data_IF_086662925039
#
_entry.id   IF_086662925039
#
_cell.length_a   1.000
_cell.length_b   1.000
_cell.length_c   1.000
_cell.angle_alpha   90.00
_cell.angle_beta   90.00
_cell.angle_gamma   90.00
#
_symmetry.space_group_name_H-M   'P 1'
#
loop_
_entity.id
_entity.type
_entity.pdbx_description
1 polymer ?
#
# COMPACT_ATOMS: atom_id res chain seq x y z
N UNK A 1 -27.55 4.76 -28.36
CA UNK A 1 -25.82 4.60 -28.23
C UNK A 1 -25.19 3.92 -26.99
N UNK A 2 -24.45 3.09 -26.91
CA UNK A 2 -24.39 2.00 -26.37
C UNK A 2 -22.78 2.55 -25.43
N UNK A 3 -22.48 2.52 -24.63
CA UNK A 3 -20.98 2.50 -23.52
C UNK A 3 -20.48 1.52 -23.61
N UNK A 4 -19.86 0.65 -23.74
CA UNK A 4 -18.66 -0.10 -24.14
C UNK A 4 -18.57 -0.61 -22.41
N UNK A 5 -19.50 -1.94 -22.49
CA UNK A 5 -19.56 -2.74 -21.06
C UNK A 5 -17.75 -2.83 -20.09
N UNK A 6 -17.96 -2.32 -19.24
CA UNK A 6 -17.82 -2.49 -17.63
C UNK A 6 -16.33 -3.62 -17.80
N UNK A 7 -15.66 -4.03 -18.38
CA UNK A 7 -14.90 -5.59 -18.32
C UNK A 7 -13.09 -5.67 -18.07
N UNK A 8 -12.45 -4.17 -18.06
CA UNK A 8 -11.09 -4.03 -18.01
C UNK A 8 -10.83 -2.81 -16.99
N UNK A 9 -11.35 -3.21 -15.63
CA UNK A 9 -10.92 -1.49 -14.42
C UNK A 9 -9.58 -2.05 -14.12
N UNK A 10 -9.02 -2.74 -13.93
CA UNK A 10 -7.54 -3.02 -13.58
C UNK A 10 -6.44 -2.32 -14.29
N UNK A 11 -6.55 -2.33 -15.75
CA UNK A 11 -5.65 -1.99 -16.93
C UNK A 11 -4.77 -0.66 -17.28
N UNK A 12 -6.40 0.24 -16.47
CA UNK A 12 -6.74 1.80 -17.24
C UNK A 12 -5.92 2.90 -16.40
N UNK A 13 -4.76 2.06 -15.96
CA UNK A 13 -4.01 3.12 -14.82
C UNK A 13 -2.34 2.88 -15.22
N UNK A 14 -2.20 2.46 -16.85
CA UNK A 14 -0.83 1.90 -16.60
C UNK A 14 -0.05 3.68 -16.91
N UNK A 15 1.70 3.27 -16.25
CA UNK A 15 2.28 4.31 -16.96
C UNK A 15 1.76 5.35 -18.21
N UNK A 16 1.58 4.39 -19.17
CA UNK A 16 1.18 4.95 -20.72
C UNK A 16 0.04 5.60 -20.94
N UNK A 17 -0.88 5.26 -20.13
CA UNK A 17 -2.16 6.08 -19.92
C UNK A 17 -1.64 7.54 -19.39
N UNK A 18 -0.89 7.80 -18.53
CA UNK A 18 -0.87 8.90 -17.53
C UNK A 18 0.23 9.58 -18.15
N UNK A 19 1.15 9.32 -19.05
CA UNK A 19 1.56 9.66 -19.72
C UNK A 19 0.95 10.72 -21.01
N UNK A 20 -0.06 9.75 -21.75
CA UNK A 20 -0.75 10.10 -22.51
C UNK A 20 -1.66 11.61 -22.06
N UNK A 21 -1.83 11.04 -20.50
CA UNK A 21 -2.96 12.49 -20.38
C UNK A 21 -2.15 13.72 -20.00
N UNK A 22 -0.83 13.50 -19.13
CA UNK A 22 -0.04 14.91 -19.33
C UNK A 22 0.26 15.41 -21.32
N UNK A 23 0.56 14.65 -21.87
CA UNK A 23 1.07 15.69 -22.98
C UNK A 23 0.12 16.16 -23.21
N UNK A 24 -1.11 15.56 -23.84
CA UNK A 24 -2.51 15.93 -24.48
C UNK A 24 -3.37 17.44 -23.93
N UNK A 25 -3.01 17.14 -22.20
CA UNK A 25 -3.33 18.18 -21.31
C UNK A 25 -2.43 19.69 -21.80
N UNK A 26 -0.80 19.65 -21.16
CA UNK A 26 -0.28 20.92 -21.41
C UNK A 26 0.86 20.53 -22.63
N UNK A 27 0.72 19.68 -24.06
CA UNK A 27 1.67 20.37 -24.99
C UNK A 27 0.57 20.24 -26.25
N UNK A 28 -0.62 19.74 -26.08
CA UNK A 28 -2.03 19.84 -27.01
C UNK A 28 -3.33 21.07 -26.54
N UNK A 29 -3.29 21.51 -25.52
CA UNK A 29 -4.13 22.13 -24.57
C UNK A 29 -5.48 21.29 -24.82
N UNK A 30 -5.36 20.24 -24.75
CA UNK A 30 -7.29 19.46 -24.87
C UNK A 30 -7.70 19.56 -23.65
N UNK A 31 -8.96 19.95 -23.53
CA UNK A 31 -9.86 19.95 -22.47
C UNK A 31 -10.27 18.07 -22.05
N UNK A 32 -10.11 18.24 -20.36
CA UNK A 32 -9.78 16.69 -19.65
C UNK A 32 -11.29 15.46 -20.37
N UNK A 33 -12.54 16.55 -21.01
CA UNK A 33 -13.45 15.66 -21.22
C UNK A 33 -13.32 15.30 -22.95
N UNK A 34 -12.17 15.82 -23.77
CA UNK A 34 -11.94 15.30 -24.83
C UNK A 34 -10.66 14.40 -24.78
N UNK A 35 -9.92 14.42 -23.63
CA UNK A 35 -9.17 13.50 -22.82
C UNK A 35 -9.66 12.28 -22.94
N UNK A 36 -10.65 12.41 -21.78
CA UNK A 36 -11.41 10.89 -21.35
C UNK A 36 -11.65 10.73 -22.87
N UNK A 37 -12.97 10.90 -23.37
CA UNK A 37 -13.33 10.47 -24.88
C UNK A 37 -12.09 9.70 -25.49
N UNK A 38 -11.15 10.68 -26.17
CA UNK A 38 -10.03 9.94 -26.61
C UNK A 38 -9.28 8.37 -26.07
N UNK A 39 -8.91 8.91 -24.93
CA UNK A 39 -8.22 7.81 -24.16
C UNK A 39 -9.54 6.72 -23.86
N UNK A 40 -10.68 6.66 -23.87
CA UNK A 40 -12.01 5.93 -23.15
C UNK A 40 -11.89 5.43 -21.48
N UNK A 41 -11.53 6.91 -20.78
CA UNK A 41 -11.62 6.61 -19.05
C UNK A 41 -12.17 7.94 -19.07
N UNK A 42 -12.59 7.62 -17.93
CA UNK A 42 -13.46 8.57 -16.98
C UNK A 42 -13.27 9.83 -16.80
N UNK A 43 -13.91 11.05 -16.91
CA UNK A 43 -13.14 12.42 -17.06
C UNK A 43 -12.75 12.66 -15.56
N UNK A 44 -13.48 12.20 -14.81
CA UNK A 44 -13.17 11.63 -13.26
C UNK A 44 -11.26 10.68 -13.19
N UNK A 45 -11.40 10.48 -14.02
CA UNK A 45 -9.82 9.60 -13.58
C UNK A 45 -8.59 10.75 -14.70
N UNK A 46 -9.30 11.15 -15.50
CA UNK A 46 -8.10 12.21 -16.14
C UNK A 46 -8.20 13.57 -15.03
N UNK A 47 -9.52 14.01 -14.72
CA UNK A 47 -9.08 14.88 -13.50
C UNK A 47 -7.99 14.53 -12.07
N UNK A 48 -8.45 13.38 -11.97
CA UNK A 48 -7.63 12.79 -10.63
C UNK A 48 -5.92 12.97 -11.13
N UNK A 49 -5.44 12.16 -12.42
CA UNK A 49 -4.16 12.33 -12.67
C UNK A 49 -3.13 13.37 -12.45
N UNK A 50 -4.22 14.70 -13.62
CA UNK A 50 -3.78 16.13 -13.45
C UNK A 50 -3.48 16.47 -12.30
N UNK A 51 -4.61 16.63 -11.57
CA UNK A 51 -4.29 16.79 -10.01
C UNK A 51 -3.78 15.95 -8.78
N UNK A 52 -2.84 15.01 -9.48
CA UNK A 52 -2.30 14.27 -8.48
C UNK A 52 -0.61 14.37 -9.11
N UNK A 53 -0.24 14.88 -10.25
CA UNK A 53 1.06 15.07 -10.74
C UNK A 53 2.04 15.95 -9.81
N UNK A 54 2.38 15.48 -9.89
CA UNK A 54 4.00 16.24 -8.86
C UNK A 54 3.83 16.14 -7.04
N UNK A 55 2.84 15.39 -7.18
CA UNK A 55 2.51 14.56 -5.67
C UNK A 55 3.11 13.12 -5.90
N UNK A 56 3.94 13.04 -4.69
CA UNK A 56 4.80 11.32 -4.43
C UNK A 56 3.86 10.71 -4.45
N UNK A 57 4.18 9.59 -4.11
CA UNK A 57 3.12 8.33 -4.25
C UNK A 57 3.30 8.25 -2.34
N UNK A 58 1.77 8.18 -2.35
CA UNK A 58 1.12 7.82 -0.95
C UNK A 58 1.02 6.17 -0.62
N UNK A 59 2.10 6.20 0.28
CA UNK A 59 2.14 4.58 0.47
C UNK A 59 0.90 4.32 1.70
N UNK A 60 -0.22 3.51 1.47
CA UNK A 60 -1.20 3.25 2.54
C UNK A 60 -0.52 2.45 3.88
N UNK A 61 -0.54 3.06 5.29
CA UNK A 61 0.05 3.04 5.93
C UNK A 61 -0.91 1.15 6.50
N UNK A 62 -0.32 0.12 6.27
CA UNK A 62 -0.93 -1.06 6.56
C UNK A 62 -1.81 -0.70 7.99
N UNK A 63 -2.22 -2.35 8.33
CA UNK A 63 -2.79 -2.02 9.67
C UNK A 63 -2.29 -2.37 10.54
N UNK A 64 -2.44 -1.27 11.61
CA UNK A 64 -1.28 -1.27 12.73
C UNK A 64 -0.93 -2.28 13.42
N UNK A 65 0.48 -1.92 13.98
CA UNK A 65 0.78 -3.60 14.51
C UNK A 65 -0.04 -3.73 16.38
N UNK A 66 0.18 -4.85 16.48
CA UNK A 66 -0.29 -4.82 18.03
C UNK A 66 0.76 -4.74 19.31
N UNK A 67 1.99 -5.15 18.35
CA UNK A 67 3.48 -4.96 19.31
C UNK A 67 3.69 -3.69 19.06
N UNK A 68 4.30 -3.27 20.25
CA UNK A 68 5.13 -1.92 20.18
C UNK A 68 6.72 -2.30 20.29
N UNK A 69 7.56 -1.51 19.70
CA UNK A 69 8.73 -1.36 19.75
C UNK A 69 9.44 -1.58 21.07
N UNK A 70 9.33 -1.37 21.87
CA UNK A 70 9.72 -1.75 23.33
C UNK A 70 9.10 -3.50 23.60
N UNK A 71 7.98 -3.81 23.40
CA UNK A 71 7.55 -5.02 23.52
C UNK A 71 8.53 -5.93 22.34
N UNK A 72 8.34 -5.62 21.53
CA UNK A 72 9.95 -6.71 20.82
C UNK A 72 11.18 -6.33 21.39
N UNK A 73 11.55 -5.57 21.47
CA UNK A 73 12.64 -5.44 22.63
C UNK A 73 12.82 -6.08 23.88
N UNK A 74 12.13 -6.16 24.15
CA UNK A 74 11.81 -7.33 25.42
C UNK A 74 11.72 -8.71 25.27
N UNK A 75 11.16 -9.18 23.94
CA UNK A 75 11.31 -10.33 23.41
C UNK A 75 12.23 -11.34 22.82
N UNK A 76 13.02 -10.00 22.21
CA UNK A 76 14.30 -10.21 21.64
C UNK A 76 15.28 -10.51 22.76
N UNK A 77 15.51 -9.82 23.95
CA UNK A 77 16.53 -9.86 25.54
C UNK A 77 16.20 -10.86 25.80
N UNK A 78 14.64 -11.88 26.43
CA UNK A 78 14.56 -12.78 26.85
C UNK A 78 14.65 -13.93 26.67
N UNK A 79 14.45 -14.30 24.95
CA UNK A 79 15.26 -15.12 23.73
C UNK A 79 17.05 -15.18 23.99
N UNK A 80 17.38 -14.36 24.00
CA UNK A 80 18.89 -13.95 23.88
C UNK A 80 19.74 -14.85 25.62
N UNK A 81 18.60 -14.38 26.64
CA UNK A 81 19.29 -14.51 27.51
C UNK A 81 18.31 -15.93 28.09
N UNK A 82 18.08 -16.43 27.55
CA UNK A 82 17.23 -18.15 28.07
C UNK A 82 16.53 -18.78 26.52
N UNK A 83 18.06 -19.42 25.89
CA UNK A 83 17.90 -19.90 24.57
C UNK A 83 16.79 -20.79 25.05
N UNK A 84 16.30 -21.54 25.96
CA UNK A 84 15.48 -22.84 26.18
C UNK A 84 13.91 -22.32 26.40
N UNK A 85 13.53 -20.78 26.75
CA UNK A 85 12.54 -20.46 26.55
C UNK A 85 11.58 -20.39 25.07
N UNK A 86 10.10 -20.90 25.38
CA UNK A 86 9.09 -21.01 24.38
C UNK A 86 8.47 -20.09 23.71
N UNK A 87 8.40 -19.61 22.63
CA UNK A 87 7.51 -18.67 22.52
C UNK A 87 6.03 -18.20 22.75
N UNK A 88 5.54 -19.44 23.38
CA UNK A 88 4.64 -19.42 23.86
C UNK A 88 4.87 -18.89 25.92
N UNK A 89 6.03 -19.22 26.47
CA UNK A 89 6.47 -18.64 27.38
C UNK A 89 6.62 -16.83 27.35
N UNK A 90 7.48 -16.76 26.47
CA UNK A 90 7.65 -15.06 26.13
C UNK A 90 6.09 -14.79 26.18
N UNK A 91 5.40 -15.14 25.10
CA UNK A 91 3.65 -14.41 25.16
C UNK A 91 2.94 -14.21 26.35
N UNK A 92 2.73 -14.83 27.13
CA UNK A 92 2.48 -14.95 28.46
C UNK A 92 3.08 -14.08 29.56
N UNK A 93 4.50 -13.92 29.33
CA UNK A 93 5.09 -12.96 30.16
C UNK A 93 4.86 -11.15 29.48
N UNK A 94 5.11 -11.27 27.80
CA UNK A 94 5.31 -10.24 27.67
C UNK A 94 3.95 -9.78 26.36
N UNK A 95 3.59 -10.19 26.31
CA UNK A 95 2.59 -10.09 24.94
C UNK A 95 1.31 -11.03 25.21
N UNK A 96 0.46 -10.74 26.21
CA UNK A 96 -0.36 -11.82 26.24
C UNK A 96 -1.57 -11.41 24.95
N UNK A 97 -1.84 -10.38 24.80
CA UNK A 97 -2.57 -9.76 23.53
C UNK A 97 -2.47 -10.63 22.33
N UNK A 98 -1.43 -10.71 21.98
CA UNK A 98 -0.64 -11.17 20.67
C UNK A 98 -0.50 -12.87 20.41
N UNK A 99 -1.00 -13.02 19.39
CA UNK A 99 -0.66 -14.56 18.69
C UNK A 99 0.79 -14.81 18.97
N UNK A 100 0.84 -16.14 19.51
CA UNK A 100 2.25 -16.96 19.25
C UNK A 100 3.40 -16.61 17.87
N UNK A 101 2.49 -17.18 17.07
CA UNK A 101 2.78 -16.70 15.84
C UNK A 101 3.30 -15.35 15.05
N UNK A 102 3.14 -14.96 16.31
CA UNK A 102 3.36 -12.98 16.06
C UNK A 102 5.21 -13.21 16.49
N UNK A 103 4.49 -13.29 17.91
CA UNK A 103 5.96 -14.07 18.34
C UNK A 103 7.33 -14.17 17.94
N UNK A 104 6.68 -15.74 17.51
CA UNK A 104 7.87 -16.01 16.09
C UNK A 104 7.97 -15.20 15.20
N UNK A 105 7.14 -14.72 14.20
CA UNK A 105 7.32 -13.68 13.35
C UNK A 105 8.57 -12.03 14.05
N UNK A 106 8.78 -11.78 14.74
CA UNK A 106 9.33 -10.87 15.33
C UNK A 106 10.44 -11.74 15.91
N UNK A 107 10.92 -12.71 16.46
CA UNK A 107 12.10 -13.39 16.81
C UNK A 107 12.97 -13.41 15.52
N UNK A 108 11.86 -14.27 14.17
CA UNK A 108 12.39 -14.34 12.86
C UNK A 108 12.88 -13.28 12.28
N UNK A 109 12.26 -12.15 12.50
CA UNK A 109 12.68 -10.44 11.28
C UNK A 109 14.23 -10.35 11.58
N UNK A 110 15.05 -10.18 12.49
CA UNK A 110 16.20 -9.81 13.14
C UNK A 110 17.62 -10.54 12.08
N UNK A 111 17.23 -10.96 11.24
CA UNK A 111 18.34 -11.53 10.42
C UNK A 111 18.60 -10.19 8.95
#
# INVERSE_FOLDING_TARGET
MGFPSSLDCCKKTSMEFRHAIYRLYDEEHVSERKIAQMLGLSPSTVHYWITRRGKSATTKSGRPRVTDANMDQNLYEASRKDPFLSAVDLQKEWTPSCSVDTVRNRLNKKD
#
